data_IF_723514780129
#
_entry.id   IF_723514780129
#
_cell.length_a   1.000
_cell.length_b   1.000
_cell.length_c   1.000
_cell.angle_alpha   90.00
_cell.angle_beta   90.00
_cell.angle_gamma   90.00
#
_symmetry.space_group_name_H-M   'P 1'
#
loop_
_entity.id
_entity.type
_entity.pdbx_description
1 polymer ?
#
# COMPACT_ATOMS: atom_id res chain seq x y z
N UNK A 1 -11.49 -7.06 -7.60
CA UNK A 1 -11.38 -5.97 -7.91
C UNK A 1 -11.27 -4.61 -6.83
N UNK A 2 -10.60 -3.55 -7.12
CA UNK A 2 -10.84 -2.32 -6.19
C UNK A 2 -11.94 -2.01 -6.17
N UNK A 3 -12.37 -1.20 -4.85
CA UNK A 3 -13.26 -0.24 -4.38
C UNK A 3 -12.83 1.05 -4.11
N UNK A 4 -13.70 2.21 -5.61
CA UNK A 4 -13.05 3.43 -5.21
C UNK A 4 -13.71 4.12 -4.10
N UNK A 5 -13.15 5.76 -3.56
CA UNK A 5 -13.27 5.92 -2.66
C UNK A 5 -14.81 6.34 -2.69
N UNK A 6 -15.73 6.98 -3.39
CA UNK A 6 -17.23 6.84 -3.44
C UNK A 6 -17.87 5.36 -3.22
N UNK A 7 -16.49 4.22 -2.61
CA UNK A 7 -17.64 2.51 -2.31
C UNK A 7 -17.92 1.78 -3.45
N UNK A 8 -18.20 2.59 -4.75
CA UNK A 8 -18.10 1.40 -5.42
C UNK A 8 -17.04 0.59 -6.53
N UNK A 9 -17.53 0.14 -6.29
CA UNK A 9 -16.84 -1.66 -6.92
C UNK A 9 -16.14 -1.67 -8.13
N UNK A 10 -15.03 -1.82 -8.56
CA UNK A 10 -14.66 -1.69 -10.19
C UNK A 10 -15.03 -3.13 -11.01
N UNK A 11 -15.68 -2.82 -12.13
CA UNK A 11 -15.44 -4.07 -13.10
C UNK A 11 -14.11 -4.57 -13.44
N UNK A 12 -13.94 -5.86 -13.61
CA UNK A 12 -12.80 -6.02 -14.21
C UNK A 12 -12.36 -5.33 -15.46
N UNK A 13 -10.85 -4.84 -15.48
CA UNK A 13 -10.36 -4.22 -17.26
C UNK A 13 -9.21 -3.26 -16.69
N UNK A 14 -8.53 -2.81 -17.67
CA UNK A 14 -7.48 -2.10 -17.41
C UNK A 14 -6.42 -2.83 -16.70
N UNK A 15 -5.29 -1.78 -15.64
CA UNK A 15 -4.07 -2.53 -15.16
C UNK A 15 -3.92 -1.89 -14.12
N UNK A 16 -2.78 -2.06 -13.14
CA UNK A 16 -2.24 -1.58 -11.73
C UNK A 16 -3.79 -1.45 -10.47
N UNK A 17 -4.40 -1.97 -11.03
CA UNK A 17 -5.86 -1.81 -10.01
C UNK A 17 -5.60 -2.72 -9.42
N UNK A 18 -5.47 -3.65 -8.75
CA UNK A 18 -5.86 -5.00 -7.89
C UNK A 18 -6.44 -3.95 -6.38
N UNK A 19 -6.58 -4.74 -5.35
CA UNK A 19 -6.69 -4.76 -4.17
C UNK A 19 -5.62 -4.71 -3.15
N UNK A 20 -4.59 -4.37 -2.85
CA UNK A 20 -3.47 -4.49 -2.27
C UNK A 20 -3.93 -5.28 -0.71
N UNK A 21 -4.29 -5.39 -0.80
CA UNK A 21 -5.05 -5.93 1.05
C UNK A 21 -5.85 -7.72 0.79
N UNK A 22 -5.79 -8.01 -0.10
CA UNK A 22 -6.81 -9.01 -0.57
C UNK A 22 -5.87 -10.07 -0.63
N UNK A 23 -5.88 -11.21 0.43
CA UNK A 23 -5.13 -12.44 1.12
C UNK A 23 -4.90 -13.00 -0.40
N UNK A 24 -5.96 -13.92 -1.01
CA UNK A 24 -5.89 -14.29 -3.05
C UNK A 24 -5.05 -13.76 -3.58
N UNK A 25 -5.38 -12.27 -4.01
CA UNK A 25 -4.62 -11.99 -4.79
C UNK A 25 -3.03 -11.49 -4.34
N UNK A 26 -2.68 -12.02 -2.90
CA UNK A 26 -1.34 -11.92 -2.13
C UNK A 26 -1.01 -13.02 -2.17
N UNK A 27 -1.52 -14.36 -2.21
CA UNK A 27 -1.32 -15.32 -2.19
C UNK A 27 -0.93 -15.67 -3.61
N UNK A 28 -1.87 -15.67 -4.40
CA UNK A 28 -1.95 -15.54 -5.99
C UNK A 28 -0.23 -15.59 -6.43
N UNK A 29 -0.16 -13.90 -6.32
CA UNK A 29 1.34 -13.12 -6.93
C UNK A 29 2.32 -14.05 -5.98
N UNK A 30 2.72 -13.91 -4.99
CA UNK A 30 3.82 -14.67 -3.94
C UNK A 30 4.17 -16.29 -4.83
N UNK A 31 2.89 -16.81 -5.00
CA UNK A 31 3.12 -18.14 -5.58
C UNK A 31 3.65 -18.42 -6.59
N UNK A 32 3.18 -17.33 -7.70
CA UNK A 32 3.95 -16.88 -9.15
C UNK A 32 5.23 -16.82 -9.50
N UNK A 33 5.35 -15.65 -8.46
CA UNK A 33 7.04 -15.29 -8.07
C UNK A 33 7.07 -16.11 -7.83
N UNK A 34 7.71 -17.12 -6.91
CA UNK A 34 8.11 -18.52 -6.67
C UNK A 34 8.48 -19.27 -7.73
N UNK A 35 7.74 -19.53 -8.34
CA UNK A 35 7.52 -20.42 -10.00
C UNK A 35 8.39 -19.72 -10.79
N UNK A 36 8.75 -18.27 -10.53
CA UNK A 36 9.04 -17.42 -11.71
C UNK A 36 10.90 -17.79 -11.08
N UNK A 37 10.82 -17.40 -9.88
CA UNK A 37 12.28 -17.64 -8.85
C UNK A 37 12.63 -19.13 -9.62
N UNK A 38 12.16 -19.91 -8.76
CA UNK A 38 12.41 -21.57 -9.21
C UNK A 38 12.93 -22.27 -10.12
N UNK A 39 12.26 -21.39 -11.44
CA UNK A 39 12.41 -21.51 -12.87
C UNK A 39 13.74 -20.65 -13.59
N UNK A 40 13.53 -19.30 -12.98
CA UNK A 40 14.94 -18.49 -13.52
C UNK A 40 16.02 -18.51 -12.57
N UNK A 41 16.36 -18.99 -11.35
CA UNK A 41 17.34 -18.68 -10.55
C UNK A 41 18.82 -18.60 -10.80
N UNK A 42 18.78 -19.73 -11.92
CA UNK A 42 20.09 -20.16 -12.36
C UNK A 42 20.87 -19.82 -13.50
N UNK A 43 19.40 -18.99 -14.17
CA UNK A 43 19.42 -18.63 -15.42
C UNK A 43 20.84 -17.50 -16.26
N UNK A 44 21.65 -17.59 -16.70
CA UNK A 44 22.95 -16.58 -16.87
C UNK A 44 22.77 -15.62 -17.63
N UNK A 45 21.43 -15.61 -17.57
CA UNK A 45 21.12 -14.28 -18.37
C UNK A 45 20.36 -13.21 -17.34
N UNK A 46 19.45 -14.03 -16.03
CA UNK A 46 18.95 -13.19 -15.04
C UNK A 46 19.72 -12.04 -14.41
N UNK A 47 19.56 -10.72 -14.42
CA UNK A 47 20.33 -10.09 -13.74
C UNK A 47 19.42 -8.79 -13.03
N UNK A 48 18.16 -9.13 -12.37
CA UNK A 48 17.00 -8.11 -11.62
C UNK A 48 16.26 -8.77 -11.97
N UNK A 49 15.56 -8.57 -11.01
CA UNK A 49 13.87 -8.43 -11.02
C UNK A 49 13.21 -7.15 -10.98
N UNK A 50 12.33 -7.04 -11.90
CA UNK A 50 11.83 -6.09 -11.58
C UNK A 50 10.31 -6.12 -11.00
N UNK A 51 9.73 -5.45 -9.71
CA UNK A 51 8.38 -6.63 -9.62
C UNK A 51 7.28 -5.19 -10.03
N UNK A 52 6.46 -5.65 -10.40
CA UNK A 52 5.25 -5.47 -10.86
C UNK A 52 5.41 -4.22 -11.74
N UNK A 53 4.56 -3.65 -11.81
CA UNK A 53 4.88 -2.40 -12.64
C UNK A 53 3.93 -0.76 -12.16
N UNK A 54 4.70 0.36 -11.66
CA UNK A 54 4.15 1.34 -11.80
C UNK A 54 2.88 1.50 -10.29
N UNK A 55 3.41 1.18 -9.37
CA UNK A 55 2.39 1.19 -8.58
C UNK A 55 2.21 2.20 -8.16
N UNK A 56 0.53 2.32 -7.96
CA UNK A 56 -0.47 3.62 -7.33
C UNK A 56 -1.73 3.19 -7.49
N UNK A 57 -2.06 4.11 -6.79
CA UNK A 57 -4.03 4.03 -6.54
C UNK A 57 -4.38 3.52 -5.44
N UNK A 58 -5.28 3.71 -4.91
CA UNK A 58 -6.28 3.19 -3.51
C UNK A 58 -7.38 1.98 -3.77
N UNK A 59 -7.89 1.26 -2.54
CA UNK A 59 -8.66 0.78 -2.48
C UNK A 59 -9.60 0.61 -1.27
N UNK A 60 -10.61 0.42 -1.34
CA UNK A 60 -11.05 1.43 -0.05
C UNK A 60 -12.54 0.32 0.61
N UNK A 61 -12.88 -1.29 0.17
CA UNK A 61 -13.35 -2.02 0.27
C UNK A 61 -12.77 -2.57 1.55
N UNK A 62 -13.70 -3.55 2.54
CA UNK A 62 -13.92 -3.69 4.07
C UNK A 62 -12.72 -4.03 4.33
N UNK A 63 -11.53 -4.98 3.87
CA UNK A 63 -10.63 -5.64 4.04
C UNK A 63 -9.66 -4.54 4.20
N UNK A 64 -9.59 -3.17 3.43
CA UNK A 64 -8.89 -1.97 3.18
C UNK A 64 -9.03 -1.19 4.46
N UNK A 65 -10.40 -1.36 4.94
CA UNK A 65 -11.10 -0.55 6.30
C UNK A 65 -10.55 -1.26 7.19
N UNK A 66 -10.91 -2.72 7.34
CA UNK A 66 -9.91 -2.70 8.83
C UNK A 66 -8.27 -2.93 8.65
N UNK A 67 -7.90 -2.86 7.65
CA UNK A 67 -6.02 -3.31 7.47
C UNK A 67 -5.58 -1.14 7.90
N UNK A 68 -6.36 -0.41 7.65
CA UNK A 68 -6.57 0.69 7.66
C UNK A 68 -6.53 1.45 9.18
N UNK A 69 -7.92 0.94 10.08
CA UNK A 69 -7.97 0.80 11.10
C UNK A 69 -6.71 -0.04 12.16
N UNK A 70 -6.09 -1.15 11.41
CA UNK A 70 -5.02 -1.47 12.37
C UNK A 70 -4.32 -0.86 12.36
N UNK A 71 -3.80 -0.45 10.81
CA UNK A 71 -2.51 0.53 10.73
C UNK A 71 -3.07 1.66 11.76
N UNK A 72 -3.67 2.56 12.18
CA UNK A 72 -4.04 3.21 13.05
C UNK A 72 -3.78 3.17 14.22
N UNK A 73 -4.36 2.20 15.08
CA UNK A 73 -4.47 1.51 16.20
C UNK A 73 -2.41 1.19 16.39
N UNK A 74 -1.70 0.76 15.56
CA UNK A 74 -0.39 0.71 15.82
C UNK A 74 0.30 2.18 15.85
N UNK A 75 -0.20 3.01 14.75
CA UNK A 75 0.44 4.35 14.90
C UNK A 75 0.50 4.91 15.51
N UNK A 76 -1.21 4.78 16.66
CA UNK A 76 -1.82 5.71 17.27
C UNK A 76 -1.23 4.83 18.84
N UNK A 77 -0.68 4.12 19.00
CA UNK A 77 -0.66 2.89 20.44
C UNK A 77 -2.07 2.47 20.91
N UNK A 78 -2.88 2.11 20.07
CA UNK A 78 -3.91 2.31 20.69
C UNK A 78 -4.75 2.60 21.08
N UNK A 79 -4.28 4.12 21.56
CA UNK A 79 -4.65 5.23 22.21
C UNK A 79 -5.56 6.31 21.08
N UNK A 80 -7.27 5.51 20.99
CA UNK A 80 -8.11 6.67 20.36
C UNK A 80 -8.31 7.91 21.03
N UNK A 81 -7.67 8.26 21.90
CA UNK A 81 -8.21 9.91 22.83
C UNK A 81 -6.90 10.54 22.13
N UNK A 82 -5.17 10.11 21.88
CA UNK A 82 -4.46 10.59 20.52
C UNK A 82 -4.70 10.89 19.60
N UNK A 83 -5.34 9.92 18.83
CA UNK A 83 -6.04 10.01 17.49
C UNK A 83 -6.92 11.01 17.30
N UNK A 84 -7.59 11.29 18.02
CA UNK A 84 -8.89 12.15 17.99
C UNK A 84 -8.03 14.03 18.48
N UNK A 85 -7.32 13.96 19.46
CA UNK A 85 -6.39 15.05 19.00
C UNK A 85 -5.75 15.49 18.46
N UNK A 86 -5.01 14.20 17.69
CA UNK A 86 -4.13 14.71 16.07
C UNK A 86 -4.96 14.84 15.02
N UNK A 87 -5.64 14.27 15.25
CA UNK A 87 -6.94 15.09 13.61
C UNK A 87 -7.79 16.12 14.06
N UNK A 88 -7.71 17.13 15.72
CA UNK A 88 -8.70 17.54 16.14
C UNK A 88 -9.76 17.39 15.91
N UNK A 89 -10.62 16.34 16.25
CA UNK A 89 -12.01 16.08 15.90
C UNK A 89 -12.83 16.27 16.75
N UNK A 90 -12.91 16.76 17.68
CA UNK A 90 -13.83 17.92 18.26
C UNK A 90 -14.01 19.18 17.79
N UNK A 91 -13.67 19.34 16.25
CA UNK A 91 -14.11 20.25 15.36
C UNK A 91 -15.27 19.50 14.80
N UNK A 92 -16.55 20.45 14.72
CA UNK A 92 -18.02 19.86 14.08
C UNK A 92 -18.26 18.83 14.50
N UNK A 93 -17.49 18.18 16.11
CA UNK A 93 -18.44 17.02 16.59
C UNK A 93 -17.86 15.45 15.85
N UNK A 94 -16.61 15.10 15.51
CA UNK A 94 -16.77 14.63 14.52
C UNK A 94 -15.69 13.19 15.51
N UNK A 95 -15.42 13.51 16.98
CA UNK A 95 -14.92 12.94 17.83
C UNK A 95 -15.59 10.99 17.71
N UNK A 96 -13.83 10.13 17.25
CA UNK A 96 -14.36 9.25 17.37
C UNK A 96 -14.66 8.49 19.00
N UNK A 97 -15.27 7.81 18.77
CA UNK A 97 -15.95 7.03 20.43
C UNK A 97 -15.25 5.45 20.31
N UNK A 98 -15.41 5.03 18.93
CA UNK A 98 -14.91 3.50 18.68
C UNK A 98 -14.28 3.41 17.66
N UNK A 99 -13.18 2.75 17.26
CA UNK A 99 -12.18 2.08 16.54
C UNK A 99 -12.76 2.19 14.81
N UNK A 100 -14.43 1.43 15.14
CA UNK A 100 -14.90 0.53 13.62
C UNK A 100 -15.48 1.98 13.39
N UNK A 101 -15.74 3.10 13.49
CA UNK A 101 -16.50 4.22 13.42
C UNK A 101 -15.33 4.79 12.13
N UNK A 102 -14.07 4.80 12.45
CA UNK A 102 -13.12 5.28 11.28
C UNK A 102 -13.63 4.63 10.15
N UNK A 103 -13.73 4.98 8.98
CA UNK A 103 -13.69 4.62 7.70
C UNK A 103 -12.33 5.61 6.73
N UNK A 104 -11.82 5.04 5.59
CA UNK A 104 -10.98 6.00 5.09
C UNK A 104 -12.17 7.20 4.34
N UNK A 105 -11.34 8.35 3.65
CA UNK A 105 -12.07 9.53 3.43
C UNK A 105 -13.00 9.37 2.01
N UNK A 106 -14.07 9.75 2.41
CA UNK A 106 -15.29 9.64 0.58
C UNK A 106 -15.65 10.88 0.30
N UNK A 107 -15.46 11.04 -1.06
CA UNK A 107 -16.78 12.63 -1.54
C UNK A 107 -17.54 12.05 -0.88
N UNK A 108 -18.59 11.06 -0.86
CA UNK A 108 -19.98 11.16 0.23
C UNK A 108 -19.88 10.79 1.47
N UNK A 109 -18.76 11.34 2.24
CA UNK A 109 -18.04 10.88 3.75
C UNK A 109 -17.42 11.85 4.26
N UNK A 110 -16.92 11.30 5.02
CA UNK A 110 -15.48 12.42 5.38
C UNK A 110 -14.53 12.70 4.76
N UNK A 111 -14.27 13.87 4.83
CA UNK A 111 -12.60 14.18 3.44
C UNK A 111 -12.24 16.03 4.22
N UNK A 112 -13.14 16.18 5.32
CA UNK A 112 -12.74 17.63 6.00
C UNK A 112 -11.65 17.77 6.89
N UNK A 113 -11.40 16.12 7.62
CA UNK A 113 -10.64 16.10 8.64
C UNK A 113 -9.01 15.71 8.28
N UNK A 114 -8.22 16.72 8.02
CA UNK A 114 -7.01 16.80 7.43
C UNK A 114 -6.36 15.94 7.90
N UNK A 115 -5.95 15.29 8.98
CA UNK A 115 -4.93 14.33 9.92
C UNK A 115 -5.53 13.00 9.12
N UNK A 116 -7.12 12.96 9.02
CA UNK A 116 -7.36 11.61 8.44
C UNK A 116 -6.85 11.35 7.23
N UNK A 117 -7.26 12.21 6.35
CA UNK A 117 -6.52 12.31 4.88
C UNK A 117 -5.36 11.94 4.53
N UNK A 118 -4.83 12.64 5.44
CA UNK A 118 -2.97 12.38 5.88
C UNK A 118 -2.27 11.34 6.02
N UNK A 119 -3.28 10.48 6.81
CA UNK A 119 -2.96 8.84 7.54
C UNK A 119 -3.54 8.28 6.71
N UNK A 120 -4.59 8.29 5.47
CA UNK A 120 -4.88 7.36 5.19
C UNK A 120 -3.55 7.48 3.56
N UNK A 121 -3.55 8.59 3.13
CA UNK A 121 -2.08 8.56 2.39
C UNK A 121 -1.17 8.30 2.50
N UNK A 122 -0.68 7.72 3.87
CA UNK A 122 0.27 6.99 4.31
C UNK A 122 -0.05 5.42 4.86
N UNK A 123 -1.57 5.24 5.02
CA UNK A 123 -1.48 4.06 4.69
C UNK A 123 -1.43 3.54 3.64
N UNK A 124 -1.86 4.67 2.92
CA UNK A 124 -1.85 3.57 1.22
C UNK A 124 -0.65 3.18 0.60
N UNK A 125 0.71 4.66 1.41
CA UNK A 125 1.93 4.08 1.16
C UNK A 125 2.29 2.58 1.74
N UNK A 126 2.24 2.63 3.35
CA UNK A 126 2.60 1.39 4.21
C UNK A 126 1.76 0.30 3.30
N UNK A 127 0.70 0.51 3.08
CA UNK A 127 0.26 -1.21 2.51
C UNK A 127 0.41 -1.18 1.19
N UNK A 128 1.31 -0.48 0.50
CA UNK A 128 1.23 -0.95 -1.13
C UNK A 128 3.04 -1.35 -0.85
N UNK A 129 3.35 -1.17 0.20
CA UNK A 129 5.24 -1.26 0.09
C UNK A 129 5.05 -2.95 1.23
N UNK A 130 3.94 -3.25 1.92
CA UNK A 130 3.95 -4.80 2.45
C UNK A 130 3.16 -5.36 1.43
N UNK A 131 2.25 -5.13 0.47
CA UNK A 131 2.34 -5.97 -0.93
C UNK A 131 3.35 -6.00 -1.72
N UNK A 132 4.46 -5.32 -2.07
CA UNK A 132 5.21 -5.55 -2.73
C UNK A 132 6.55 -6.46 -2.12
N UNK A 133 6.58 -6.08 -0.61
CA UNK A 133 7.30 -7.25 0.60
C UNK A 133 6.69 -9.07 0.38
N UNK A 134 5.30 -8.72 0.70
CA UNK A 134 5.11 -10.02 0.12
C UNK A 134 5.27 -10.38 -1.24
N UNK A 135 5.17 -9.76 -2.11
CA UNK A 135 5.38 -10.09 -3.82
C UNK A 135 7.13 -10.79 -3.77
N UNK A 136 8.20 -9.90 -3.14
CA UNK A 136 9.77 -10.42 -3.22
C UNK A 136 10.13 -11.30 -2.17
N UNK A 137 9.46 -12.03 -1.56
CA UNK A 137 9.48 -12.88 -0.15
C UNK A 137 10.17 -13.97 -1.16
N UNK A 138 9.37 -15.18 -1.88
CA UNK A 138 10.50 -15.50 -2.56
C UNK A 138 11.69 -15.31 -3.51
N UNK A 139 11.62 -14.39 -4.03
CA UNK A 139 12.85 -13.82 -4.50
C UNK A 139 14.03 -13.27 -4.00
N UNK A 140 14.03 -13.48 -2.49
CA UNK A 140 14.95 -12.55 -1.19
C UNK A 140 15.43 -14.30 -1.05
N UNK A 141 14.42 -15.68 -0.86
CA UNK A 141 14.52 -16.80 -0.42
C UNK A 141 15.54 -17.37 -1.68
N UNK A 142 15.31 -17.53 -2.81
CA UNK A 142 15.50 -18.05 -4.08
C UNK A 142 16.88 -17.57 -4.58
N UNK A 143 16.44 -16.17 -4.71
CA UNK A 143 17.60 -15.53 -5.44
C UNK A 143 18.20 -13.92 -4.74
N UNK A 144 18.64 -14.66 -3.76
CA UNK A 144 19.24 -13.53 -2.63
C UNK A 144 20.32 -12.45 -3.51
N UNK A 145 21.41 -12.40 -4.24
CA UNK A 145 22.52 -12.38 -4.94
C UNK A 145 21.98 -11.11 -5.89
N UNK A 146 20.57 -11.79 -6.57
CA UNK A 146 19.86 -10.89 -7.58
C UNK A 146 19.14 -9.62 -6.88
N UNK A 147 19.72 -8.35 -7.82
CA UNK A 147 18.93 -6.84 -7.19
C UNK A 147 17.66 -7.04 -7.60
N UNK A 148 16.70 -6.30 -6.76
CA UNK A 148 15.29 -6.22 -6.63
C UNK A 148 15.11 -4.55 -7.31
N UNK A 149 13.88 -4.16 -8.01
CA UNK A 149 13.66 -3.03 -7.81
C UNK A 149 12.06 -2.65 -8.49
N UNK A 150 11.46 -2.14 -8.53
CA UNK A 150 10.76 -1.29 -8.96
C UNK A 150 10.46 0.10 -9.64
N UNK A 151 9.65 0.28 -10.70
CA UNK A 151 9.87 1.53 -11.75
C UNK A 151 9.19 2.70 -10.93
N UNK A 152 9.58 3.65 -10.96
CA UNK A 152 9.11 5.30 -10.53
C UNK A 152 8.49 5.94 -10.87
N UNK A 153 7.72 6.56 -11.12
CA UNK A 153 6.70 7.57 -12.17
C UNK A 153 7.23 8.97 -11.42
N UNK A 154 7.14 9.87 -12.96
CA UNK A 154 6.75 11.54 -12.28
C UNK A 154 5.20 11.76 -12.61
N UNK A 155 4.87 12.94 -12.25
CA UNK A 155 3.10 13.14 -12.04
C UNK A 155 3.33 14.23 -13.43
N UNK A 156 2.45 13.87 -14.78
CA UNK A 156 2.26 14.93 -15.53
C UNK A 156 1.18 15.78 -15.35
N UNK A 157 1.28 16.95 -15.81
CA UNK A 157 2.21 17.44 -16.58
C UNK A 157 3.37 17.68 -16.42
N UNK A 158 3.66 18.17 -15.31
CA UNK A 158 4.64 18.83 -14.66
C UNK A 158 5.73 17.94 -14.31
N UNK A 159 6.12 16.88 -14.73
CA UNK A 159 7.20 16.00 -14.41
C UNK A 159 7.47 15.81 -12.41
N UNK A 160 6.45 16.44 -11.60
CA UNK A 160 7.26 16.14 -10.68
C UNK A 160 6.90 15.07 -10.11
N UNK A 161 7.76 14.69 -8.44
CA UNK A 161 7.50 13.69 -8.06
C UNK A 161 6.22 12.87 -8.10
N UNK A 162 5.98 11.55 -8.23
CA UNK A 162 4.37 11.21 -8.19
C UNK A 162 3.79 10.99 -6.87
N UNK A 163 2.93 11.85 -6.78
CA UNK A 163 1.96 11.97 -5.35
C UNK A 163 1.07 10.84 -4.82
N UNK A 164 1.36 9.91 -5.86
CA UNK A 164 0.32 9.11 -4.86
C UNK A 164 1.09 8.28 -4.46
N UNK A 165 2.38 8.04 -3.70
CA UNK A 165 2.99 6.86 -2.96
C UNK A 165 4.24 7.83 -2.38
N UNK A 166 4.61 7.77 -1.21
CA UNK A 166 5.78 8.51 -0.74
C UNK A 166 7.38 7.32 -1.20
N UNK A 167 7.49 7.80 -2.31
CA UNK A 167 8.76 7.25 -2.67
C UNK A 167 10.22 7.54 -1.87
N UNK A 168 10.47 8.11 -0.95
CA UNK A 168 11.19 8.11 0.68
C UNK A 168 11.23 6.78 1.22
N UNK A 169 9.82 6.56 1.53
CA UNK A 169 9.40 5.15 2.48
C UNK A 169 9.99 3.93 1.40
N UNK A 170 9.17 3.91 0.07
CA UNK A 170 9.62 3.45 -0.59
C UNK A 170 10.76 2.64 -0.91
N UNK A 171 11.46 3.88 -1.14
CA UNK A 171 13.45 3.76 -1.43
C UNK A 171 14.18 2.60 -0.08
N UNK A 172 13.47 3.43 1.10
CA UNK A 172 14.18 2.69 2.24
C UNK A 172 13.51 1.01 2.91
N UNK A 173 12.54 0.81 2.26
CA UNK A 173 11.87 -0.59 2.40
C UNK A 173 11.85 -1.48 1.27
N UNK A 174 12.56 -0.53 0.11
CA UNK A 174 12.64 -1.74 -1.20
C UNK A 174 13.77 -2.10 -0.82
N UNK A 175 14.92 -1.48 -0.89
CA UNK A 175 16.37 -1.42 -0.25
C UNK A 175 16.43 -2.38 1.32
N UNK A 176 15.64 -3.40 1.23
CA UNK A 176 16.27 -4.13 2.35
C UNK A 176 17.54 -4.43 2.11
N UNK A 177 18.91 -3.92 2.80
CA UNK A 177 20.03 -3.90 2.18
C UNK A 177 20.50 -5.22 2.31
N UNK A 178 21.43 -5.57 1.57
CA UNK A 178 22.58 -6.75 1.49
C UNK A 178 23.05 -6.04 2.30
N UNK A 179 23.12 -6.33 3.95
CA UNK A 179 23.82 -6.68 4.60
C UNK A 179 24.69 -7.84 4.67
N UNK A 180 26.04 -8.03 4.78
CA UNK A 180 26.71 -9.32 4.89
C UNK A 180 26.95 -8.95 6.57
#
# INVERSE_FOLDING_TARGET
>A
MRVEANRQRNLHGLRHNHCFTSPVYREKTNALNRLLAERYKDHPALIMWHISNEYGGECHCDLCQEAFRDYLKDKYNHDLEALNQAWWTGFWSHTYSDWSQIESPAPHGEHMIHGMNLDWKRFVTAQTINFYQNEIKPLRELTPHIPVTTNFMGDYPHMRPFLGLDYHQFAKRGRCDLMG
#
